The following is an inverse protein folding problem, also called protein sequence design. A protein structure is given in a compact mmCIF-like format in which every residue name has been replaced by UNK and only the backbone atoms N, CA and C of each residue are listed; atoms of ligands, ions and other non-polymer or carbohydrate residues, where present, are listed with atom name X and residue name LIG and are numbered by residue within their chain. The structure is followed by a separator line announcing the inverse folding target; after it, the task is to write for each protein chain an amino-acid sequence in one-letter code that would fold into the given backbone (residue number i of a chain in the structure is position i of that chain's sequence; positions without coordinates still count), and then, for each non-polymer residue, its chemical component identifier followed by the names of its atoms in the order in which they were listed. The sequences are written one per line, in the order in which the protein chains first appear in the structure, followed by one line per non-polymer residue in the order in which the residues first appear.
data_IF_958599931127
#
_entry.id   IF_958599931127
#
_cell.length_a   1.000
_cell.length_b   1.000
_cell.length_c   1.000
_cell.angle_alpha   90.00
_cell.angle_beta   90.00
_cell.angle_gamma   90.00
#
_symmetry.space_group_name_H-M   'P 1'
#
loop_
_entity.id
_entity.type
_entity.pdbx_description
1 polymer ?
#
# COMPACT_ATOMS: atom_id res chain seq x y z
N UNK A 1 25.52 13.17 -11.14
CA UNK A 1 26.57 12.22 -10.64
C UNK A 1 25.68 10.99 -10.48
N UNK A 2 26.02 9.89 -10.33
CA UNK A 2 26.06 8.29 -10.24
C UNK A 2 25.59 7.97 -8.74
N UNK A 3 23.95 7.89 -8.67
CA UNK A 3 23.70 7.23 -7.28
C UNK A 3 22.99 6.16 -7.50
N UNK A 4 22.70 5.41 -6.30
CA UNK A 4 22.22 3.93 -6.71
C UNK A 4 20.60 4.79 -6.53
N UNK A 5 19.55 3.67 -7.03
CA UNK A 5 18.42 4.08 -7.40
C UNK A 5 17.61 4.55 -5.90
N UNK A 6 17.98 3.74 -5.00
CA UNK A 6 17.14 3.77 -3.39
C UNK A 6 17.42 5.13 -3.14
N UNK A 7 18.92 5.77 -3.36
CA UNK A 7 19.68 7.01 -2.79
C UNK A 7 18.47 8.16 -3.76
N UNK A 8 18.50 7.76 -4.96
CA UNK A 8 17.92 8.79 -5.90
C UNK A 8 16.53 8.74 -5.43
N UNK A 9 15.81 7.80 -4.89
CA UNK A 9 14.03 7.53 -5.12
C UNK A 9 13.73 8.35 -3.74
N UNK A 10 14.91 8.23 -2.94
CA UNK A 10 14.55 8.90 -1.84
C UNK A 10 14.35 10.21 -1.34
N UNK A 11 15.40 10.67 -2.36
CA UNK A 11 16.05 12.32 -2.31
C UNK A 11 14.63 12.60 -3.08
N UNK A 12 14.22 11.87 -4.34
CA UNK A 12 13.26 12.71 -5.26
C UNK A 12 11.94 12.25 -4.42
N UNK A 13 11.28 11.75 -3.72
CA UNK A 13 10.22 11.63 -2.76
C UNK A 13 9.93 11.87 -1.99
N UNK A 14 11.16 11.85 -0.65
CA UNK A 14 11.00 12.09 0.72
C UNK A 14 11.88 13.44 1.07
N UNK A 15 12.74 13.76 0.15
CA UNK A 15 13.71 14.97 0.38
C UNK A 15 13.50 16.14 0.63
N UNK A 16 13.55 17.21 1.58
CA UNK A 16 13.40 18.63 1.48
C UNK A 16 11.74 19.04 0.98
N UNK A 17 12.32 19.27 -0.66
CA UNK A 17 11.79 18.98 -2.17
C UNK A 17 11.02 17.88 -2.45
N UNK A 18 10.72 16.74 -2.03
CA UNK A 18 10.58 15.47 -2.40
C UNK A 18 8.81 15.57 -3.01
N UNK A 19 8.72 14.66 -3.35
CA UNK A 19 7.10 14.47 -4.39
C UNK A 19 6.03 14.69 -3.31
N UNK A 20 6.05 13.29 -2.52
CA UNK A 20 5.18 13.36 -1.04
C UNK A 20 5.02 14.33 -0.34
N UNK A 21 5.98 15.78 -0.14
CA UNK A 21 5.37 16.66 0.64
C UNK A 21 4.66 17.70 -0.20
N UNK A 22 4.74 17.38 -1.32
CA UNK A 22 4.28 18.59 -2.15
C UNK A 22 2.91 18.11 -3.10
N UNK A 23 3.20 16.88 -3.01
CA UNK A 23 1.93 16.31 -4.36
C UNK A 23 0.75 15.35 -3.24
N UNK A 24 0.13 15.08 -3.42
CA UNK A 24 -0.95 13.68 -3.29
C UNK A 24 -1.65 12.87 -3.89
N UNK A 25 -0.79 11.55 -4.29
CA UNK A 25 -0.59 10.73 -5.44
C UNK A 25 -2.26 10.29 -5.82
N UNK A 26 -3.24 10.48 -4.92
CA UNK A 26 -4.96 10.00 -5.30
C UNK A 26 -4.94 11.23 -6.58
N UNK A 27 -4.63 12.42 -6.13
CA UNK A 27 -5.12 13.27 -7.44
C UNK A 27 -5.04 12.71 -8.59
N UNK A 28 -3.85 11.61 -8.78
CA UNK A 28 -3.30 11.42 -10.43
C UNK A 28 -3.41 9.92 -10.51
N UNK A 29 -4.09 9.03 -8.92
CA UNK A 29 -4.53 7.66 -9.17
C UNK A 29 -5.54 7.38 -8.50
N UNK A 30 -6.77 6.45 -9.05
CA UNK A 30 -7.86 5.71 -8.16
C UNK A 30 -7.28 4.39 -7.30
N UNK A 31 -7.00 4.58 -6.28
CA UNK A 31 -6.81 3.49 -4.93
C UNK A 31 -7.52 3.25 -4.57
N UNK A 32 -7.94 1.91 -4.38
CA UNK A 32 -9.00 1.01 -3.80
C UNK A 32 -9.60 1.62 -2.10
N UNK A 33 -8.62 2.28 -1.89
CA UNK A 33 -9.62 3.57 -0.79
C UNK A 33 -10.71 4.69 -1.25
N UNK A 34 -10.48 4.97 -2.64
CA UNK A 34 -10.99 5.88 -3.49
C UNK A 34 -12.15 5.22 -4.38
N UNK A 35 -11.83 3.88 -4.55
CA UNK A 35 -12.78 3.21 -5.32
C UNK A 35 -13.95 2.94 -4.87
N UNK A 36 -13.66 2.79 -3.80
CA UNK A 36 -15.24 2.33 -2.97
C UNK A 36 -15.57 2.92 -1.37
N UNK A 37 -16.36 3.18 -1.01
CA UNK A 37 -16.90 3.05 0.30
C UNK A 37 -16.61 1.49 1.23
N UNK A 38 -16.81 0.59 0.37
CA UNK A 38 -16.54 -0.61 0.50
C UNK A 38 -15.62 -0.86 0.95
N UNK A 39 -14.45 -0.65 0.83
CA UNK A 39 -12.92 -0.98 1.25
C UNK A 39 -13.27 -0.47 2.78
N UNK A 40 -13.24 0.92 2.81
CA UNK A 40 -13.29 1.11 4.44
C UNK A 40 -14.30 0.60 5.26
N UNK A 41 -15.30 -0.02 5.26
CA UNK A 41 -16.14 -1.05 5.66
C UNK A 41 -16.06 -2.06 5.85
N UNK A 42 -15.09 -2.66 4.67
CA UNK A 42 -14.40 -3.67 4.93
C UNK A 42 -12.90 -3.87 5.92
N UNK A 43 -12.40 -3.05 5.99
CA UNK A 43 -11.24 -2.73 6.82
C UNK A 43 -12.03 -2.24 8.72
N UNK A 44 -12.80 -1.47 8.97
CA UNK A 44 -13.60 -1.77 9.82
C UNK A 44 -14.11 -2.58 10.40
N UNK A 45 -14.84 -3.28 9.75
CA UNK A 45 -14.75 -5.12 9.93
C UNK A 45 -13.73 -5.83 10.00
N UNK A 46 -12.51 -5.58 10.00
CA UNK A 46 -11.35 -6.43 10.42
C UNK A 46 -11.15 -5.74 11.29
N UNK A 47 -11.20 -4.50 11.90
CA UNK A 47 -10.75 -3.82 12.59
C UNK A 47 -11.34 -4.39 14.25
N UNK A 48 -12.93 -4.82 13.85
CA UNK A 48 -13.80 -5.56 14.77
C UNK A 48 -13.23 -6.73 14.91
N UNK A 49 -12.77 -7.44 14.22
CA UNK A 49 -12.09 -8.97 14.60
C UNK A 49 -10.85 -9.20 15.34
N UNK A 50 -10.19 -7.95 15.13
CA UNK A 50 -9.30 -7.64 15.99
C UNK A 50 -9.24 -7.19 17.35
N UNK A 51 -10.69 -6.54 17.32
CA UNK A 51 -10.73 -5.82 18.92
C UNK A 51 -11.41 -6.90 19.44
N UNK A 52 -12.18 -8.17 18.69
CA UNK A 52 -13.17 -8.86 19.48
C UNK A 52 -11.83 -10.45 19.91
N UNK A 53 -10.99 -10.42 18.95
CA UNK A 53 -9.40 -11.29 19.45
C UNK A 53 -8.89 -10.55 20.62
N UNK A 54 -8.70 -9.23 20.63
CA UNK A 54 -7.60 -8.59 21.61
C UNK A 54 -8.61 -8.80 22.91
N UNK A 55 -10.01 -9.13 23.03
CA UNK A 55 -11.14 -9.53 24.24
C UNK A 55 -11.33 -7.97 24.66
N UNK A 56 -11.89 -6.94 23.50
CA UNK A 56 -12.54 -5.92 23.59
C UNK A 56 -11.66 -4.58 24.79
N UNK A 57 -10.25 -4.71 24.01
CA UNK A 57 -9.72 -4.08 25.50
C UNK A 57 -10.23 -2.40 25.01
N UNK A 58 -10.25 -1.69 26.52
CA UNK A 58 -10.71 -0.11 27.24
C UNK A 58 -10.31 0.56 25.77
N UNK A 59 -9.51 0.54 25.01
CA UNK A 59 -8.71 0.96 24.12
C UNK A 59 -8.38 0.81 23.37
N UNK A 60 -8.89 0.81 21.77
CA UNK A 60 -8.42 0.34 20.23
C UNK A 60 -7.59 0.83 19.32
N UNK A 61 -6.56 0.61 18.86
CA UNK A 61 -6.05 1.87 18.02
C UNK A 61 -5.91 1.34 16.15
N UNK A 62 -6.31 1.73 15.27
CA UNK A 62 -6.11 2.51 14.21
C UNK A 62 -5.45 3.07 13.39
N UNK A 63 -4.83 2.72 12.87
CA UNK A 63 -3.47 3.44 12.15
C UNK A 63 -3.43 3.06 10.53
N UNK A 64 -3.88 4.20 10.18
CA UNK A 64 -3.42 4.25 8.75
C UNK A 64 -2.28 5.00 7.80
N UNK A 65 -1.45 3.78 7.86
CA UNK A 65 0.08 4.59 7.30
C UNK A 65 -0.08 4.61 5.66
N UNK A 66 0.74 5.53 5.05
CA UNK A 66 0.30 6.14 4.19
C UNK A 66 -0.88 6.82 3.98
N UNK A 67 -1.38 7.41 4.83
CA UNK A 67 -2.72 7.53 4.77
C UNK A 67 -3.45 8.85 4.04
N UNK A 68 -1.96 9.55 2.73
CA UNK A 68 -2.82 10.61 1.83
C UNK A 68 -3.60 12.01 2.36
N UNK A 69 -4.56 11.55 1.71
CA UNK A 69 -5.72 12.62 2.85
C UNK A 69 -6.75 12.48 3.78
N UNK A 70 -6.46 11.51 3.91
CA UNK A 70 -7.03 10.62 5.88
C UNK A 70 -8.12 9.78 5.66
N UNK A 71 -8.61 9.61 3.73
CA UNK A 71 -10.14 9.16 3.42
C UNK A 71 -10.10 7.93 3.83
N UNK A 72 -9.34 6.85 4.14
CA UNK A 72 -9.40 5.32 4.90
C UNK A 72 -9.58 5.62 6.65
N UNK A 73 -8.50 6.57 7.27
CA UNK A 73 -8.67 6.88 8.48
C UNK A 73 -10.20 7.85 8.94
N UNK A 74 -10.93 8.56 7.98
CA UNK A 74 -12.22 8.48 7.96
C UNK A 74 -13.32 7.89 8.15
N UNK A 75 -13.29 7.14 7.23
CA UNK A 75 -14.15 6.08 6.78
C UNK A 75 -14.13 5.15 7.78
N UNK A 76 -13.13 4.70 8.53
CA UNK A 76 -13.09 3.80 9.62
C UNK A 76 -13.54 4.45 10.76
N UNK A 77 -13.11 5.80 11.04
CA UNK A 77 -14.03 6.66 11.94
C UNK A 77 -15.38 6.67 12.47
N UNK A 78 -16.02 6.78 10.65
CA UNK A 78 -17.38 7.04 10.22
C UNK A 78 -18.26 5.69 10.50
N UNK A 79 -17.43 4.30 10.20
CA UNK A 79 -18.24 2.99 9.96
C UNK A 79 -18.20 2.56 11.21
N UNK A 80 -17.80 2.75 12.40
CA UNK A 80 -17.51 2.31 13.36
C UNK A 80 -18.43 2.31 14.01
N UNK A 81 -19.17 0.62 14.75
CA UNK A 81 -20.22 0.45 15.15
C UNK A 81 -20.17 1.25 16.68
N UNK A 82 -21.25 1.89 17.84
CA UNK A 82 -20.95 2.85 18.78
C UNK A 82 -20.17 2.29 19.67
N UNK A 83 -20.12 1.10 20.06
CA UNK A 83 -19.36 0.32 20.99
C UNK A 83 -17.82 0.60 21.05
N UNK A 84 -17.77 0.20 19.41
CA UNK A 84 -15.98 0.15 18.82
C UNK A 84 -15.59 1.29 19.07
N UNK A 85 -16.46 2.42 18.44
CA UNK A 85 -16.00 4.03 17.97
C UNK A 85 -15.95 4.56 19.61
N UNK A 86 -16.56 4.26 20.59
CA UNK A 86 -16.29 4.82 22.17
C UNK A 86 -14.77 4.61 22.86
N UNK A 87 -14.17 3.78 22.19
CA UNK A 87 -12.86 3.53 22.45
C UNK A 87 -12.30 3.33 21.36
N UNK A 88 -12.36 3.69 20.19
CA UNK A 88 -11.46 3.46 19.47
C UNK A 88 -10.04 5.37 18.65
N UNK A 89 -9.09 4.94 18.91
CA UNK A 89 -8.39 5.33 18.69
C UNK A 89 -7.96 5.75 17.09
N UNK A 90 -8.22 6.82 16.56
CA UNK A 90 -7.79 6.97 14.89
C UNK A 90 -6.09 7.90 14.69
N UNK A 91 -5.09 6.81 14.30
CA UNK A 91 -4.21 7.95 13.81
C UNK A 91 -3.78 7.87 12.09
N UNK A 92 -3.79 8.76 11.39
CA UNK A 92 -3.38 8.96 10.56
C UNK A 92 -1.77 9.69 10.09
N UNK A 93 -1.28 8.24 9.53
CA UNK A 93 0.64 8.83 9.75
C UNK A 93 0.72 9.05 8.09
N UNK A 94 1.38 10.17 7.95
CA UNK A 94 1.81 10.81 6.08
C UNK A 94 2.64 12.09 6.76
N UNK A 95 3.76 12.15 5.54
CA UNK A 95 4.67 12.93 5.52
C UNK A 95 3.58 14.27 5.20
N UNK A 96 2.80 14.67 4.40
CA UNK A 96 2.37 15.70 3.68
C UNK A 96 1.60 16.85 5.47
N UNK A 97 1.01 17.81 4.82
CA UNK A 97 0.16 18.79 5.80
C UNK A 97 -0.95 17.86 6.13
N UNK A 98 -1.84 18.84 7.09
CA UNK A 98 -3.00 17.58 7.58
C UNK A 98 -3.60 18.09 7.16
N UNK A 99 -4.49 17.73 5.91
CA UNK A 99 -5.88 17.91 5.18
C UNK A 99 -6.58 18.88 6.17
N UNK A 100 -6.81 19.71 5.52
CA UNK A 100 -8.01 20.79 6.19
C UNK A 100 -9.49 19.85 5.59
N UNK A 101 -10.50 19.92 6.89
CA UNK A 101 -11.80 19.56 7.10
C UNK A 101 -11.33 18.69 7.72
N UNK A 102 -10.54 17.49 7.91
CA UNK A 102 -10.36 16.57 8.65
C UNK A 102 -10.40 16.31 9.74
N UNK A 103 -11.31 15.30 10.03
CA UNK A 103 -12.09 15.23 11.39
C UNK A 103 -11.44 15.62 12.59
N UNK A 104 -11.48 16.52 13.63
CA UNK A 104 -10.47 16.49 14.81
C UNK A 104 -9.94 15.29 15.84
N UNK A 105 -11.48 14.24 15.72
CA UNK A 105 -10.69 13.09 16.35
C UNK A 105 -9.39 11.96 15.57
N UNK A 106 -9.04 12.37 14.08
CA UNK A 106 -8.68 11.89 13.90
C UNK A 106 -7.24 12.17 13.93
N UNK A 107 -6.12 11.32 14.46
CA UNK A 107 -4.74 11.85 14.77
C UNK A 107 -3.88 12.35 13.42
N UNK A 108 -2.88 13.43 13.36
CA UNK A 108 -2.20 13.20 12.08
C UNK A 108 -0.63 12.93 13.10
N UNK A 109 -0.18 11.89 11.99
CA UNK A 109 1.46 12.00 12.54
C UNK A 109 2.45 12.12 11.45
N UNK A 110 3.63 12.17 11.63
CA UNK A 110 4.30 12.11 10.25
C UNK A 110 5.32 10.12 10.72
N UNK A 111 5.12 9.80 12.47
CA UNK A 111 5.46 8.17 12.33
C UNK A 111 4.27 7.82 12.90
N UNK A 112 4.63 6.38 13.01
CA UNK A 112 3.65 5.85 13.56
C UNK A 112 3.98 5.01 15.05
N UNK A 113 3.02 5.52 15.88
CA UNK A 113 3.24 5.27 17.61
C UNK A 113 4.10 3.84 18.29
N UNK A 114 4.48 3.79 18.63
CA UNK A 114 4.96 2.51 19.55
C UNK A 114 4.08 1.90 20.47
N UNK A 115 3.84 0.94 20.29
CA UNK A 115 3.06 0.02 20.94
C UNK A 115 1.62 -0.16 20.65
N UNK A 116 1.56 -0.35 19.44
CA UNK A 116 -0.55 -0.21 18.83
C UNK A 116 -0.69 -1.51 19.72
N UNK A 117 -1.86 -1.29 20.02
CA UNK A 117 -3.00 -2.00 20.44
C UNK A 117 -4.26 -2.34 19.29
N UNK A 118 -4.22 -2.94 18.49
CA UNK A 118 -5.33 -2.88 16.98
C UNK A 118 -4.80 -3.08 15.89
N UNK A 119 -5.26 -2.68 14.80
CA UNK A 119 -5.08 -2.75 13.67
C UNK A 119 -4.25 -1.56 12.92
N UNK A 120 -2.83 -2.10 12.42
CA UNK A 120 -2.26 -1.11 11.59
C UNK A 120 -2.28 -1.53 10.19
N UNK A 121 -2.61 -0.71 9.03
CA UNK A 121 -3.29 -0.86 7.97
C UNK A 121 -2.26 0.24 7.11
N UNK A 122 -1.58 -0.39 5.75
CA UNK A 122 -0.73 0.36 4.82
C UNK A 122 -1.03 -0.29 3.64
N UNK A 123 -2.03 0.68 2.84
CA UNK A 123 -2.45 0.64 1.64
C UNK A 123 -1.74 1.35 0.90
N UNK A 124 -1.02 0.40 -0.76
CA UNK A 124 0.30 0.87 -1.63
C UNK A 124 0.96 2.17 -0.56
N UNK A 125 1.71 1.76 0.29
CA UNK A 125 2.80 1.72 0.92
C UNK A 125 4.26 1.37 0.53
N UNK A 126 4.57 0.20 0.57
CA UNK A 126 5.79 -1.10 0.16
C UNK A 126 6.15 -0.69 -1.53
N UNK A 127 5.50 -0.02 -1.87
CA UNK A 127 5.33 0.07 -3.34
C UNK A 127 6.45 1.49 -3.70
N UNK A 128 6.06 2.32 -2.20
CA UNK A 128 7.28 4.09 -2.11
C UNK A 128 8.09 3.38 -1.75
N UNK A 129 8.37 2.77 -0.90
CA UNK A 129 9.60 2.60 -0.16
C UNK A 129 10.73 2.24 -1.16
N UNK A 130 11.40 3.60 -1.67
CA UNK A 130 12.56 3.43 -2.04
C UNK A 130 13.66 2.16 -1.71
N UNK A 131 13.78 1.52 -3.31
CA UNK A 131 14.57 0.07 -3.40
C UNK A 131 15.40 0.65 -4.34
N UNK A 132 16.55 -0.22 -4.70
CA UNK A 132 17.90 -0.42 -5.73
C UNK A 132 17.29 -1.55 -6.80
N UNK A 133 18.36 -1.29 -7.90
CA UNK A 133 17.63 -2.50 -8.99
C UNK A 133 19.06 -2.79 -9.53
N UNK A 134 18.71 -4.24 -9.86
CA UNK A 134 19.79 -4.94 -10.60
C UNK A 134 19.72 -5.14 -11.91
N UNK A 135 20.44 -5.59 -13.23
CA UNK A 135 20.66 -6.08 -14.20
C UNK A 135 21.46 -7.12 -14.34
N UNK A 136 20.86 -8.39 -14.65
CA UNK A 136 21.65 -9.80 -15.16
C UNK A 136 22.80 -9.46 -16.40
N UNK A 137 23.76 -9.50 -16.18
CA UNK A 137 24.64 -9.51 -17.21
C UNK A 137 25.69 -11.09 -17.42
N UNK A 138 26.68 -11.55 -18.38
CA UNK A 138 27.26 -12.29 -18.50
C UNK A 138 28.13 -12.74 -17.48
N UNK A 139 28.57 -11.67 -16.42
CA UNK A 139 29.22 -11.70 -15.29
C UNK A 139 28.25 -12.27 -14.37
N UNK A 140 27.05 -12.11 -13.93
CA UNK A 140 26.14 -12.51 -12.94
C UNK A 140 25.82 -10.57 -13.02
N UNK A 141 24.76 -10.50 -11.52
CA UNK A 141 23.69 -9.48 -10.82
C UNK A 141 24.73 -8.40 -10.87
N UNK A 142 24.78 -7.02 -11.69
CA UNK A 142 25.15 -5.77 -11.71
C UNK A 142 24.22 -4.60 -10.76
N UNK A 143 24.64 -3.91 -9.98
CA UNK A 143 23.83 -2.60 -9.92
C UNK A 143 23.54 -1.56 -10.70
N UNK A 144 22.35 -1.17 -10.86
CA UNK A 144 22.05 -0.35 -11.74
C UNK A 144 22.08 1.17 -11.15
N UNK A 145 22.88 1.83 -11.45
CA UNK A 145 23.42 3.63 -11.02
C UNK A 145 22.21 4.30 -11.93
N UNK A 146 21.85 5.63 -11.27
CA UNK A 146 20.86 6.40 -12.42
C UNK A 146 21.37 7.86 -11.92
N UNK A 147 21.62 8.45 -12.99
CA UNK A 147 21.98 10.15 -12.79
C UNK A 147 20.48 10.91 -12.45
N UNK A 148 20.69 11.20 -11.29
CA UNK A 148 18.98 11.95 -11.09
C UNK A 148 18.13 12.85 -11.53
N UNK A 149 19.12 13.69 -12.23
CA UNK A 149 18.71 14.69 -13.62
C UNK A 149 17.85 14.47 -14.80
N UNK A 150 18.35 13.44 -15.17
CA UNK A 150 17.89 12.24 -16.92
C UNK A 150 17.33 11.13 -16.64
N UNK A 151 17.15 10.14 -15.15
CA UNK A 151 17.13 8.81 -15.56
C UNK A 151 18.14 8.13 -16.11
N UNK A 152 19.19 8.74 -16.93
CA UNK A 152 20.09 7.79 -17.27
C UNK A 152 20.51 6.60 -16.57
N UNK A 153 21.03 5.57 -16.85
CA UNK A 153 21.39 4.57 -16.32
C UNK A 153 22.68 3.78 -16.60
N UNK A 154 23.03 3.29 -15.45
CA UNK A 154 24.77 2.74 -15.91
C UNK A 154 24.68 1.37 -14.85
N UNK A 155 25.42 0.62 -15.07
CA UNK A 155 26.27 -0.50 -14.01
C UNK A 155 27.02 -0.07 -13.27
N UNK A 156 27.00 -0.85 -12.12
CA UNK A 156 27.71 -0.61 -11.44
C UNK A 156 27.93 -1.76 -10.45
N UNK A 157 29.01 -1.87 -8.86
CA UNK A 157 29.08 -3.14 -8.56
C UNK A 157 27.84 -2.78 -7.09
N UNK A 158 27.86 -4.73 -7.19
CA UNK A 158 26.73 -4.78 -6.73
C UNK A 158 27.47 -5.49 -4.97
N UNK A 159 26.48 -4.86 -4.00
CA UNK A 159 27.33 -5.35 -2.85
C UNK A 159 26.57 -6.54 -1.92
N UNK A 160 27.28 -6.98 -0.94
CA UNK A 160 26.79 -8.51 -0.35
C UNK A 160 25.49 -8.17 0.18
N UNK A 161 24.81 -7.79 1.14
CA UNK A 161 23.53 -7.81 1.08
C UNK A 161 22.60 -7.66 0.05
N UNK A 162 22.87 -6.86 -1.49
CA UNK A 162 22.13 -7.03 -2.07
C UNK A 162 21.92 -8.10 -2.84
N UNK A 163 22.92 -8.97 -3.33
CA UNK A 163 23.16 -10.29 -3.67
C UNK A 163 22.84 -11.29 -3.34
N UNK A 164 22.89 -11.01 -1.65
CA UNK A 164 22.25 -12.37 -0.53
C UNK A 164 20.67 -12.29 -0.99
N UNK A 165 19.86 -11.25 -1.20
CA UNK A 165 18.79 -10.85 -1.03
C UNK A 165 18.36 -11.48 -2.64
N UNK A 166 19.03 -10.71 -3.48
CA UNK A 166 18.57 -11.25 -5.23
C UNK A 166 18.58 -12.81 -5.08
N UNK A 167 19.97 -13.68 -4.69
CA UNK A 167 19.94 -14.96 -4.51
C UNK A 167 18.92 -15.95 -3.90
N UNK A 168 18.48 -15.16 -3.07
CA UNK A 168 17.14 -16.49 -2.72
C UNK A 168 15.96 -15.37 -3.13
N UNK A 169 15.85 -14.26 -2.74
CA UNK A 169 14.62 -12.92 -3.78
C UNK A 169 14.20 -13.53 -5.18
N UNK A 170 15.11 -13.33 -5.73
CA UNK A 170 15.17 -12.81 -7.78
C UNK A 170 16.03 -13.90 -8.44
N UNK A 171 16.40 -15.07 -8.34
CA UNK A 171 17.49 -15.88 -8.99
C UNK A 171 17.72 -15.83 -10.46
N UNK A 172 16.48 -15.24 -11.14
CA UNK A 172 16.27 -15.23 -12.13
C UNK A 172 15.69 -14.01 -12.99
N UNK A 173 16.05 -13.06 -14.27
CA UNK A 173 15.61 -12.49 -14.19
C UNK A 173 16.63 -11.64 -15.36
N UNK A 174 16.26 -10.54 -15.95
CA UNK A 174 17.05 -9.83 -16.97
C UNK A 174 16.62 -8.72 -15.81
N UNK A 175 16.36 -8.26 -15.02
CA UNK A 175 16.06 -6.82 -14.10
C UNK A 175 15.23 -7.09 -13.10
N UNK A 176 15.63 -6.80 -11.17
CA UNK A 176 14.89 -7.06 -10.63
C UNK A 176 15.39 -5.81 -9.59
N UNK A 177 14.06 -5.31 -8.60
CA UNK A 177 14.42 -4.31 -7.88
C UNK A 177 14.77 -5.20 -6.79
N UNK A 178 15.91 -4.62 -5.78
CA UNK A 178 16.12 -5.15 -4.50
C UNK A 178 15.53 -4.73 -2.93
N UNK A 179 14.84 -5.77 -2.90
CA UNK A 179 13.37 -5.37 -1.95
C UNK A 179 13.72 -5.78 -0.49
N UNK A 180 15.16 -5.72 -0.32
CA UNK A 180 15.36 -6.04 1.57
C UNK A 180 14.93 -4.69 1.98
N UNK A 181 14.95 -3.30 1.61
CA UNK A 181 14.34 -2.72 2.10
C UNK A 181 13.02 -2.11 2.23
N UNK A 182 12.29 -2.97 1.82
CA UNK A 182 10.46 -3.13 2.31
C UNK A 182 10.38 -3.93 2.99
N UNK A 183 11.53 -5.39 3.28
CA UNK A 183 11.10 -6.29 4.49
C UNK A 183 11.58 -5.43 5.36
N UNK A 184 12.40 -4.66 5.55
CA UNK A 184 12.85 -3.56 6.79
C UNK A 184 11.96 -2.67 7.52
N UNK A 185 11.57 -1.99 6.46
CA UNK A 185 10.03 -1.09 6.26
C UNK A 185 8.99 -1.89 7.04
N UNK A 186 8.54 -3.06 6.81
CA UNK A 186 7.66 -3.88 6.84
C UNK A 186 7.91 -4.22 8.45
N UNK A 187 8.90 -5.10 8.59
CA UNK A 187 9.54 -5.34 9.65
C UNK A 187 9.20 -4.02 10.87
N UNK A 188 9.85 -3.24 10.73
CA UNK A 188 9.56 -1.95 11.36
C UNK A 188 8.29 -1.71 11.81
N UNK A 189 7.23 -2.01 10.77
CA UNK A 189 6.23 -1.23 11.09
C UNK A 189 5.28 -2.79 11.95
N UNK A 190 5.43 -3.84 11.62
CA UNK A 190 5.31 -4.93 12.33
C UNK A 190 6.20 -4.44 13.64
N UNK A 191 7.17 -4.31 14.31
CA UNK A 191 7.52 -4.23 15.14
C UNK A 191 7.07 -3.15 16.50
N UNK A 192 6.34 -2.24 15.70
CA UNK A 192 5.40 -1.22 16.86
C UNK A 192 3.78 -1.98 17.20
N UNK A 193 4.05 -3.12 16.80
CA UNK A 193 2.47 -3.29 17.30
C UNK A 193 2.84 -4.29 18.68
N UNK A 194 1.90 -3.87 19.83
CA UNK A 194 2.25 -4.46 20.68
C UNK A 194 1.16 -5.80 21.18
N UNK A 195 0.00 -5.70 20.45
CA UNK A 195 -1.12 -6.55 20.25
C UNK A 195 -1.96 -6.14 19.28
N UNK A 196 -2.58 -7.29 18.30
CA UNK A 196 -2.98 -7.28 17.47
C UNK A 196 -2.72 -7.96 16.15
N UNK A 197 -3.00 -6.77 15.19
CA UNK A 197 -2.81 -7.19 13.39
C UNK A 197 -2.45 -5.80 12.58
N UNK A 198 -0.95 -6.20 11.60
CA UNK A 198 -0.71 -5.55 10.58
C UNK A 198 -1.05 -6.12 9.44
N UNK A 199 -1.81 -5.25 8.63
CA UNK A 199 -1.84 -5.24 7.19
C UNK A 199 -0.95 -4.51 6.26
N UNK A 200 -0.43 -5.06 4.92
CA UNK A 200 0.05 -3.97 3.55
C UNK A 200 -0.57 -4.55 2.53
N UNK A 201 -1.40 -3.86 1.55
CA UNK A 201 -2.12 -3.88 0.57
C UNK A 201 -0.97 -3.22 -0.42
N UNK A 202 -0.68 -4.14 -1.49
CA UNK A 202 0.32 -3.15 -2.68
C UNK A 202 0.05 -4.43 -4.21
N UNK A 203 0.21 -3.51 -4.83
CA UNK A 203 0.32 -4.12 -6.30
C UNK A 203 1.82 -5.13 -6.19
N UNK A 204 1.83 -6.33 -6.22
CA UNK A 204 2.62 -7.25 -5.83
C UNK A 204 2.84 -8.60 -6.56
N UNK A 205 4.04 -9.00 -6.55
CA UNK A 205 4.21 -10.39 -7.24
C UNK A 205 5.26 -11.46 -6.14
N UNK A 206 4.92 -13.02 -6.60
CA UNK A 206 5.42 -13.59 -6.23
C UNK A 206 6.45 -14.34 -6.91
N UNK A 207 7.67 -15.17 -6.27
CA UNK A 207 8.67 -15.76 -6.79
C UNK A 207 8.34 -16.29 -7.62
N UNK A 208 7.14 -17.11 -8.25
CA UNK A 208 6.99 -17.64 -9.66
C UNK A 208 6.55 -17.18 -10.85
N UNK A 209 6.14 -15.46 -10.67
CA UNK A 209 5.44 -14.31 -11.43
C UNK A 209 6.07 -13.12 -11.50
N UNK A 210 7.28 -13.09 -11.08
CA UNK A 210 8.34 -12.06 -11.27
C UNK A 210 8.47 -11.78 -12.76
N UNK A 211 8.12 -10.27 -12.72
CA UNK A 211 8.35 -9.50 -14.62
C UNK A 211 9.48 -9.50 -14.46
N UNK A 212 10.27 -10.31 -15.73
CA UNK A 212 11.58 -10.56 -16.17
C UNK A 212 12.14 -8.82 -16.31
N UNK A 213 11.78 -7.86 -16.30
CA UNK A 213 12.10 -6.40 -16.87
C UNK A 213 12.12 -5.82 -15.74
N UNK A 214 11.69 -6.17 -14.59
CA UNK A 214 11.14 -5.64 -13.49
C UNK A 214 10.00 -4.72 -13.55
N UNK A 215 9.69 -3.66 -12.81
CA UNK A 215 8.27 -3.29 -12.78
C UNK A 215 8.80 -1.29 -11.92
N UNK A 216 9.98 -0.97 -12.01
CA UNK A 216 10.22 0.38 -11.33
C UNK A 216 9.54 1.53 -12.73
N UNK A 217 8.33 2.09 -12.39
CA UNK A 217 7.87 3.11 -13.14
C UNK A 217 7.93 4.61 -12.67
N UNK A 218 7.71 5.62 -13.15
CA UNK A 218 7.35 6.89 -13.03
C UNK A 218 5.84 7.43 -13.18
N UNK A 219 5.06 7.93 -13.15
CA UNK A 219 3.58 8.87 -12.69
C UNK A 219 3.59 10.09 -12.61
N UNK A 220 2.89 10.89 -13.83
CA UNK A 220 2.79 11.97 -13.98
C UNK A 220 1.60 12.58 -14.41
N UNK A 221 0.39 13.08 -13.70
CA UNK A 221 -1.21 13.72 -14.60
C UNK A 221 -1.83 12.63 -14.41
N UNK A 222 -1.46 11.27 -14.04
CA UNK A 222 -2.07 10.05 -14.43
C UNK A 222 -1.71 9.09 -15.31
N UNK A 223 -0.79 9.71 -15.99
CA UNK A 223 0.09 8.83 -17.03
C UNK A 223 1.58 8.58 -16.40
N UNK A 224 1.81 6.79 -17.74
CA UNK A 224 3.08 6.65 -17.18
C UNK A 224 4.53 6.96 -18.13
N UNK A 225 5.15 7.55 -17.02
CA UNK A 225 6.17 8.15 -17.84
C UNK A 225 7.38 7.26 -17.58
N UNK A 226 8.81 7.40 -18.16
CA UNK A 226 10.28 7.26 -17.96
C UNK A 226 10.57 7.11 -16.28
N UNK A 227 11.22 6.39 -15.57
CA UNK A 227 11.06 7.10 -14.08
C UNK A 227 12.65 7.73 -14.36
N UNK A 228 11.98 8.83 -13.76
CA UNK A 228 13.43 9.89 -13.35
C UNK A 228 13.18 10.78 -11.88
N UNK A 229 14.24 10.82 -11.06
CA UNK A 229 14.19 10.81 -9.63
C UNK A 229 14.55 12.43 -9.76
N UNK A 230 13.77 13.02 -10.40
CA UNK A 230 14.35 14.32 -10.21
C UNK A 230 13.03 14.87 -9.37
N UNK A 231 11.92 14.29 -8.79
CA UNK A 231 10.73 14.87 -8.02
C UNK A 231 9.59 15.19 -8.73
N UNK A 232 9.77 15.28 -10.29
CA UNK A 232 8.63 15.86 -11.06
C UNK A 232 7.95 14.99 -11.01
N UNK A 233 7.46 12.95 -10.87
CA UNK A 233 6.50 12.23 -10.37
C UNK A 233 6.96 11.43 -9.87
N UNK A 234 5.87 10.52 -9.73
CA UNK A 234 5.71 9.68 -8.16
C UNK A 234 6.47 8.11 -9.17
N UNK A 235 7.90 7.60 -8.17
CA UNK A 235 8.41 6.57 -8.64
C UNK A 235 8.22 5.17 -7.65
N UNK A 236 7.79 4.65 -8.53
CA UNK A 236 6.83 3.27 -7.87
C UNK A 236 7.22 2.23 -8.58
N UNK A 237 7.47 0.92 -7.85
CA UNK A 237 7.84 -0.46 -7.84
C UNK A 237 6.72 -1.33 -7.40
N UNK A 238 6.71 -2.33 -7.98
CA UNK A 238 5.54 -3.52 -7.88
C UNK A 238 6.79 -4.24 -6.74
N UNK A 239 5.89 -5.30 -5.41
CA UNK A 239 6.27 -5.36 -4.71
C UNK A 239 6.24 -6.90 -4.41
N UNK A 240 7.80 -7.54 -4.13
CA UNK A 240 8.04 -8.90 -4.02
C UNK A 240 7.60 -8.96 -2.64
N UNK A 241 5.89 -9.25 -1.95
CA UNK A 241 5.13 -9.75 -0.88
C UNK A 241 5.78 -10.65 -0.37
N UNK A 242 6.27 -11.65 -1.08
CA UNK A 242 6.38 -13.26 -0.63
C UNK A 242 7.92 -12.92 0.08
N UNK A 243 8.62 -11.58 0.21
CA UNK A 243 9.85 -11.79 0.71
C UNK A 243 9.75 -11.29 2.00
N UNK A 244 8.50 -10.38 2.46
CA UNK A 244 8.33 -9.77 3.59
C UNK A 244 7.76 -11.61 4.64
N UNK A 245 7.85 -10.95 5.73
CA UNK A 245 7.57 -11.92 6.63
C UNK A 245 5.89 -12.10 6.79
N UNK A 246 5.30 -13.23 6.80
CA UNK A 246 3.72 -12.61 7.07
C UNK A 246 2.81 -13.89 6.10
N UNK A 247 1.86 -13.98 6.51
CA UNK A 247 0.66 -14.43 5.77
C UNK A 247 -0.12 -13.88 4.39
N UNK A 248 0.52 -14.34 3.36
CA UNK A 248 -0.05 -13.43 2.14
C UNK A 248 -1.15 -14.38 1.35
N UNK A 249 -2.19 -13.61 1.10
CA UNK A 249 -3.26 -13.86 0.07
C UNK A 249 -3.63 -12.21 -1.12
N UNK A 250 -4.19 -12.65 -1.50
CA UNK A 250 -5.21 -11.91 -2.54
C UNK A 250 -5.92 -10.58 -1.98
N UNK A 251 -5.72 -9.48 -2.18
CA UNK A 251 -7.11 -8.56 -2.22
C UNK A 251 -8.52 -9.08 -2.32
N UNK A 252 -8.72 -9.54 -3.38
CA UNK A 252 -9.87 -10.56 -3.63
C UNK A 252 -10.49 -11.23 -2.61
N UNK A 253 -9.39 -12.20 -2.12
CA UNK A 253 -9.40 -12.80 -0.87
C UNK A 253 -9.87 -12.91 0.06
N UNK A 254 -9.11 -11.68 0.74
CA UNK A 254 -8.97 -10.61 2.07
C UNK A 254 -10.67 -10.01 1.93
N UNK A 255 -10.74 -9.21 0.78
CA UNK A 255 -12.50 -8.55 0.94
C UNK A 255 -13.43 -9.28 0.94
N UNK A 256 -13.25 -10.68 -0.20
CA UNK A 256 -14.51 -11.42 0.14
C UNK A 256 -14.62 -11.95 1.68
N UNK A 257 -13.91 -12.20 2.16
CA UNK A 257 -13.67 -12.91 3.65
C UNK A 257 -14.41 -11.79 4.53
N UNK A 258 -13.84 -10.43 4.14
CA UNK A 258 -14.43 -9.70 4.68
C UNK A 258 -15.94 -8.77 3.60
N UNK A 259 -16.77 -9.79 3.67
CA UNK A 259 -17.91 -9.50 2.41
C UNK A 259 -18.22 -8.48 1.71
N UNK A 260 -17.41 -8.03 1.02
CA UNK A 260 -17.53 -7.37 -0.44
C UNK A 260 -17.72 -8.57 -1.53
N UNK A 261 -18.63 -8.39 -1.64
CA UNK A 261 -18.80 -9.65 -2.70
C UNK A 261 -19.33 -9.12 -4.29
N UNK A 262 -20.09 -7.77 -5.02
CA UNK A 262 -20.10 -7.28 -6.43
C UNK A 262 -21.55 -7.86 -6.25
N UNK A 263 -22.68 -8.47 -5.79
CA UNK A 263 -23.45 -8.88 -5.99
C UNK A 263 -24.59 -7.61 -6.54
N UNK A 264 -25.18 -8.40 -7.43
CA UNK A 264 -26.00 -7.67 -8.30
C UNK A 264 -27.50 -7.50 -7.73
N UNK A 265 -28.36 -6.54 -7.64
CA UNK A 265 -29.56 -6.22 -7.04
C UNK A 265 -30.17 -7.24 -7.98
N UNK A 266 -31.40 -7.56 -7.25
CA UNK A 266 -32.20 -8.70 -7.59
C UNK A 266 -33.49 -7.41 -8.64
N UNK A 267 -33.26 -8.11 -9.70
CA UNK A 267 -33.94 -7.34 -11.03
C UNK A 267 -35.56 -6.58 -10.55
N UNK A 268 -35.94 -7.43 -9.85
CA UNK A 268 -37.64 -6.71 -9.62
C UNK A 268 -37.84 -5.78 -8.27
N UNK A 269 -36.49 -5.50 -7.61
CA UNK A 269 -36.66 -3.97 -7.42
C UNK A 269 -36.01 -2.99 -8.25
N UNK A 270 -35.93 -3.23 -9.74
CA UNK A 270 -35.57 -2.29 -10.51
C UNK A 270 -37.31 -1.81 -10.32
N UNK A 271 -38.35 -2.77 -10.83
CA UNK A 271 -39.95 -2.25 -10.26
C UNK A 271 -40.23 -1.49 -9.34
N UNK A 272 -40.17 -2.31 -8.28
CA UNK A 272 -40.48 -2.34 -6.99
C UNK A 272 -40.27 -0.77 -6.28
N UNK A 273 -39.01 -0.78 -6.45
CA UNK A 273 -38.22 0.37 -5.89
C UNK A 273 -36.94 1.10 -6.90
N UNK A 274 -37.27 1.59 -8.60
CA UNK A 274 -35.61 1.75 -9.08
C UNK A 274 -35.16 2.67 -9.03
N UNK A 275 -34.82 3.72 -7.61
CA UNK A 275 -33.81 4.32 -7.14
C UNK A 275 -33.07 3.41 -6.22
N UNK A 276 -33.52 2.61 -5.85
CA UNK A 276 -32.79 1.81 -4.52
C UNK A 276 -31.95 0.71 -5.42
N UNK A 277 -32.39 0.41 -6.46
CA UNK A 277 -31.91 -0.48 -7.30
C UNK A 277 -30.91 -0.04 -8.02
N UNK A 278 -30.51 1.33 -8.44
CA UNK A 278 -29.73 2.00 -9.28
C UNK A 278 -28.45 2.23 -8.09
N UNK A 279 -29.36 2.61 -7.01
CA UNK A 279 -28.26 2.64 -5.47
C UNK A 279 -27.46 1.32 -5.15
N UNK A 280 -28.05 0.39 -5.29
CA UNK A 280 -27.59 -0.82 -4.99
C UNK A 280 -26.58 -2.09 -6.11
N UNK A 281 -27.01 -1.40 -7.59
CA UNK A 281 -26.15 -1.45 -8.46
C UNK A 281 -25.24 -1.14 -8.57
N UNK A 282 -24.97 0.35 -8.05
CA UNK A 282 -23.85 1.09 -8.27
C UNK A 282 -22.69 0.66 -7.24
N UNK A 283 -23.45 0.39 -5.90
CA UNK A 283 -22.54 -0.25 -4.91
C UNK A 283 -21.65 -1.25 -5.51
N UNK A 284 -22.64 -2.44 -6.27
CA UNK A 284 -22.27 -3.37 -5.96
C UNK A 284 -21.10 -3.44 -7.69
N UNK A 285 -21.11 -2.31 -8.21
CA UNK A 285 -19.99 -2.59 -9.52
C UNK A 285 -19.10 -1.97 -8.81
N UNK A 286 -19.41 -1.08 -7.80
CA UNK A 286 -17.91 -0.68 -6.92
C UNK A 286 -17.06 -1.40 -5.88
N UNK A 287 -18.19 -2.40 -5.68
CA UNK A 287 -17.60 -3.59 -4.73
C UNK A 287 -16.58 -4.77 -5.87
N UNK A 288 -17.54 -4.96 -7.13
CA UNK A 288 -16.93 -5.63 -8.54
C UNK A 288 -15.77 -5.25 -9.02
N UNK A 289 -15.39 -3.79 -8.70
CA UNK A 289 -13.84 -3.28 -9.09
C UNK A 289 -13.38 -3.77 -7.80
N UNK A 290 -13.60 -3.82 -6.91
CA UNK A 290 -12.19 -3.77 -5.72
C UNK A 290 -11.97 -5.27 -5.51
N UNK A 291 -12.77 -6.46 -6.05
CA UNK A 291 -12.49 -7.83 -6.23
C UNK A 291 -12.44 -8.21 -7.18
N UNK A 292 -12.09 -7.86 -8.67
CA UNK A 292 -11.45 -7.73 -9.78
C UNK A 292 -10.00 -8.90 -10.05
N UNK A 293 -10.03 -9.86 -10.39
CA UNK A 293 -8.52 -10.23 -10.45
C UNK A 293 -7.78 -10.02 -11.33
N UNK A 294 -7.99 -8.75 -12.41
CA UNK A 294 -7.14 -8.08 -13.65
C UNK A 294 -7.08 -6.81 -13.15
N UNK A 295 -7.59 -6.44 -11.95
CA UNK A 295 -7.38 -4.85 -11.53
C UNK A 295 -6.98 -5.17 -9.90
N UNK A 296 -8.00 -4.51 -9.35
CA UNK A 296 -7.24 -3.98 -7.79
C UNK A 296 -7.79 -5.12 -7.27
N UNK A 297 -8.61 -6.05 -7.27
CA UNK A 297 -8.34 -7.59 -6.65
C UNK A 297 -6.89 -8.47 -6.48
N UNK A 298 -6.47 -8.55 -7.86
CA UNK A 298 -5.14 -8.72 -7.69
C UNK A 298 -3.72 -8.29 -6.73
N UNK A 299 -3.93 -7.25 -6.06
CA UNK A 299 -3.20 -6.77 -5.46
C UNK A 299 -3.30 -7.66 -3.99
N UNK A 300 -1.28 -8.35 -3.84
CA UNK A 300 -1.32 -8.58 -2.40
C UNK A 300 -1.84 -7.95 -0.89
N UNK A 301 -2.62 -9.25 -0.71
CA UNK A 301 -2.80 -8.76 0.70
C UNK A 301 -1.88 -9.76 2.12
N UNK A 302 -0.89 -8.82 2.75
CA UNK A 302 0.17 -9.17 3.48
C UNK A 302 -0.37 -8.98 4.79
N UNK A 303 -0.30 -10.31 5.83
CA UNK A 303 -0.64 -9.84 7.30
C UNK A 303 0.24 -10.49 8.11
N UNK A 304 0.70 -9.35 9.27
CA UNK A 304 1.39 -9.99 10.21
C UNK A 304 0.20 -10.30 11.52
N UNK A 305 0.37 -10.77 12.46
CA UNK A 305 -0.51 -11.09 13.76
C UNK A 305 0.94 -11.09 15.23
N UNK A 306 0.30 -10.60 16.18
CA UNK A 306 1.08 -10.17 17.10
C UNK A 306 0.23 -10.36 18.37
#
# INVERSE_FOLDING_TARGET
MWLRWREAMRQALYGADGFYRRERPHRHFRTSVHASPAFGAAVTRLLGEVDERLGRPRVIEFVDMGAGDGLLASQVLAGAPADLASRLRVTAVDLSARPEGLDERVQWADAVPDGVTGLIFANEWLDNVPVDVAEWTSEGPRLVLVDPASGEERLGDLDAKDRDWLERWWPVGERAEIGWPRDEAWAGLVGRLAAGMAVAVDYSHVRSDRPPMGTLIGYRDGSWVRPVPDGSCDLTAHVALDACAGTLTTQREALLRLGVHGERPPLDQARRDPAGYLRALSAAAAEAELIDRGGLGAFGWLTCIR
#
